data_IF_056776352875
#
_entry.id   IF_056776352875
#
_cell.length_a   1.000
_cell.length_b   1.000
_cell.length_c   1.000
_cell.angle_alpha   90.00
_cell.angle_beta   90.00
_cell.angle_gamma   90.00
#
_symmetry.space_group_name_H-M   'P 1'
#
loop_
_entity.id
_entity.type
_entity.pdbx_description
1 polymer ?
#
# COMPACT_ATOMS: atom_id res chain seq x y z
N UNK A 1 -0.23 9.68 -3.94
CA UNK A 1 -0.23 8.32 -3.41
C UNK A 1 0.18 8.63 -1.97
N UNK A 2 0.13 7.79 -1.08
CA UNK A 2 0.30 7.88 0.48
C UNK A 2 -0.22 8.60 1.33
N UNK A 3 -0.91 9.48 1.08
CA UNK A 3 -1.27 10.62 1.89
C UNK A 3 -2.77 9.83 2.58
N UNK A 4 -3.38 8.62 2.47
CA UNK A 4 -4.64 7.72 2.80
C UNK A 4 -4.62 7.89 4.89
N UNK A 5 -3.62 7.62 4.82
CA UNK A 5 -3.58 7.59 6.31
C UNK A 5 -3.21 8.92 7.17
N UNK A 6 -2.95 9.97 6.75
CA UNK A 6 -2.50 11.66 7.02
C UNK A 6 -3.80 12.37 7.20
N UNK A 7 -4.80 11.85 5.87
CA UNK A 7 -6.15 12.35 5.75
C UNK A 7 -7.38 11.67 6.73
N UNK A 8 -7.24 10.39 6.81
CA UNK A 8 -7.73 9.80 8.07
C UNK A 8 -7.38 10.34 9.30
N UNK A 9 -6.08 10.81 9.86
CA UNK A 9 -6.16 10.65 10.98
C UNK A 9 -6.13 12.50 11.45
N UNK A 10 -6.67 13.19 10.35
CA UNK A 10 -7.02 14.16 10.37
C UNK A 10 -8.88 14.46 10.46
N UNK A 11 -9.35 13.44 9.48
CA UNK A 11 -10.71 13.50 9.82
C UNK A 11 -11.35 13.23 10.62
N UNK A 12 -10.36 11.68 11.77
CA UNK A 12 -10.52 11.20 12.79
C UNK A 12 -10.80 12.32 13.74
N UNK A 13 -9.38 12.90 14.14
CA UNK A 13 -9.13 14.37 14.77
C UNK A 13 -10.29 15.22 14.67
N UNK A 14 -10.85 15.76 13.24
CA UNK A 14 -12.21 16.24 13.59
C UNK A 14 -13.51 15.61 14.19
N UNK A 15 -13.65 14.50 13.85
CA UNK A 15 -14.88 13.96 14.35
C UNK A 15 -14.67 14.06 16.06
N UNK A 16 -13.56 13.82 16.45
CA UNK A 16 -13.36 13.78 18.06
C UNK A 16 -13.76 15.00 18.16
N UNK A 17 -13.28 16.06 18.13
CA UNK A 17 -13.11 17.32 18.23
C UNK A 17 -14.72 17.91 18.20
N UNK A 18 -15.53 17.52 17.17
CA UNK A 18 -16.99 17.85 17.06
C UNK A 18 -17.78 16.60 17.84
N UNK A 19 -17.46 15.79 18.30
CA UNK A 19 -17.88 14.64 19.53
C UNK A 19 -19.21 13.87 18.53
N UNK A 20 -18.56 13.54 16.86
CA UNK A 20 -19.26 12.78 16.04
C UNK A 20 -19.04 11.68 16.39
N UNK A 21 -20.33 10.85 15.69
CA UNK A 21 -19.80 9.20 16.34
C UNK A 21 -19.95 8.55 14.84
N UNK A 22 -19.05 8.33 14.33
CA UNK A 22 -18.66 7.63 12.74
C UNK A 22 -17.40 7.10 12.63
N UNK A 23 -16.92 6.13 11.89
CA UNK A 23 -15.67 5.32 12.18
C UNK A 23 -14.72 5.96 10.94
N UNK A 24 -13.80 5.75 10.70
CA UNK A 24 -12.41 6.39 10.20
C UNK A 24 -11.43 5.48 9.28
N UNK A 25 -11.43 5.24 8.09
CA UNK A 25 -11.45 4.10 7.61
C UNK A 25 -10.28 4.74 6.47
N UNK A 26 -9.39 4.10 6.45
CA UNK A 26 -7.71 4.75 5.40
C UNK A 26 -7.62 3.73 4.66
N UNK A 27 -8.02 3.25 3.41
CA UNK A 27 -7.46 2.56 2.84
C UNK A 27 -6.43 2.53 1.80
N UNK A 28 -5.18 1.67 2.49
CA UNK A 28 -3.65 1.66 1.22
C UNK A 28 -3.21 0.51 0.61
N UNK A 29 -2.68 0.30 -0.53
CA UNK A 29 -1.96 -0.40 -1.04
C UNK A 29 -0.50 -0.57 -0.31
N UNK A 30 0.19 -1.93 -0.64
CA UNK A 30 1.95 -1.97 0.19
C UNK A 30 2.50 -1.19 -0.93
N UNK A 31 2.63 -0.93 -2.02
CA UNK A 31 3.46 -0.13 -2.96
C UNK A 31 3.21 1.35 -2.16
N UNK A 32 1.90 2.08 -1.81
CA UNK A 32 1.97 3.07 -1.00
C UNK A 32 2.51 2.87 0.14
N UNK A 33 1.87 2.39 1.01
CA UNK A 33 2.75 1.64 2.50
C UNK A 33 4.15 1.86 2.35
N UNK A 34 4.58 1.93 1.74
CA UNK A 34 5.97 1.67 1.58
C UNK A 34 6.62 3.52 1.37
N UNK A 35 5.95 4.25 1.29
CA UNK A 35 6.39 5.84 1.00
C UNK A 35 6.34 6.30 2.33
N UNK A 36 7.68 7.29 2.71
CA UNK A 36 7.59 8.02 4.27
C UNK A 36 6.53 8.87 4.39
N UNK A 37 5.42 9.00 3.84
CA UNK A 37 4.63 10.24 4.03
C UNK A 37 3.78 9.24 5.45
N UNK A 38 3.88 7.78 4.75
CA UNK A 38 2.96 6.72 6.02
C UNK A 38 3.63 6.90 7.34
N UNK A 39 4.81 6.87 7.31
CA UNK A 39 5.39 7.08 8.51
C UNK A 39 5.51 8.05 9.39
N UNK A 40 5.61 9.02 8.77
CA UNK A 40 5.26 10.79 9.50
C UNK A 40 3.73 10.73 10.05
N UNK A 41 2.75 10.22 8.57
CA UNK A 41 1.44 10.15 9.09
C UNK A 41 1.10 9.36 10.89
N UNK A 42 1.74 8.26 10.90
CA UNK A 42 1.43 7.09 12.03
C UNK A 42 2.50 7.57 13.38
N UNK A 43 3.46 8.28 12.60
CA UNK A 43 4.21 8.51 14.19
C UNK A 43 3.42 10.21 14.90
N UNK A 44 2.50 10.62 13.99
CA UNK A 44 1.59 11.78 14.53
C UNK A 44 0.49 10.94 14.82
N UNK A 45 -0.06 10.03 14.79
CA UNK A 45 -1.28 9.19 15.01
C UNK A 45 -1.07 9.03 16.70
N UNK A 46 -0.01 8.48 16.98
CA UNK A 46 0.61 7.68 18.32
C UNK A 46 0.03 8.57 19.19
N UNK A 47 0.17 10.28 18.81
CA UNK A 47 0.36 11.04 19.95
C UNK A 47 -1.09 12.03 20.00
N UNK A 48 -1.62 11.76 18.79
CA UNK A 48 -3.09 12.60 18.39
C UNK A 48 -4.35 12.05 19.40
N UNK A 49 -4.44 11.01 20.14
CA UNK A 49 -5.30 10.21 20.70
C UNK A 49 -6.66 10.12 20.11
N UNK A 50 -6.40 9.44 18.84
CA UNK A 50 -7.61 9.11 18.12
C UNK A 50 -7.62 7.93 17.27
N UNK A 51 -8.56 7.33 17.13
CA UNK A 51 -8.68 6.12 16.18
C UNK A 51 -8.95 5.98 14.72
N UNK A 52 -8.19 5.35 14.26
CA UNK A 52 -8.55 5.10 12.77
C UNK A 52 -8.37 3.61 12.20
N UNK A 53 -9.39 2.89 11.20
CA UNK A 53 -8.94 1.94 10.87
C UNK A 53 -7.92 1.57 9.64
N UNK A 54 -6.68 1.20 9.26
CA UNK A 54 -5.72 1.46 8.34
C UNK A 54 -6.30 -0.03 7.86
N UNK A 55 -6.84 -0.20 6.52
CA UNK A 55 -6.78 -1.57 5.54
C UNK A 55 -5.62 -1.87 4.64
N UNK A 56 -4.84 -2.26 5.02
CA UNK A 56 -3.46 -2.41 3.87
C UNK A 56 -3.76 -3.29 3.47
N UNK A 57 -3.88 -3.46 2.01
CA UNK A 57 -4.17 -4.16 0.81
C UNK A 57 -2.71 -4.45 0.21
N UNK A 58 -1.95 -5.79 0.96
CA UNK A 58 -1.19 -6.04 0.55
C UNK A 58 -1.29 -7.28 -1.05
N UNK A 59 -0.53 -7.03 -2.09
CA UNK A 59 -0.88 -7.98 -3.07
C UNK A 59 1.13 -8.12 -4.00
N UNK A 60 1.62 -7.54 -3.04
CA UNK A 60 2.97 -7.21 -3.79
C UNK A 60 3.27 -6.82 -4.48
N UNK A 61 2.82 -6.43 -5.27
CA UNK A 61 2.90 -5.54 -6.26
C UNK A 61 2.45 -3.42 -6.18
N UNK A 62 2.86 -2.46 -6.98
CA UNK A 62 2.42 -1.47 -7.21
C UNK A 62 1.81 -1.58 -8.64
N UNK A 63 2.66 -1.21 -9.72
CA UNK A 63 2.86 -1.40 -10.84
C UNK A 63 3.39 -2.56 -11.37
N UNK A 64 4.69 -3.14 -10.65
CA UNK A 64 5.88 -3.56 -10.55
C UNK A 64 5.79 -4.18 -9.11
N UNK A 65 6.81 -5.25 -9.05
CA UNK A 65 6.55 -5.67 -7.60
C UNK A 65 7.25 -5.12 -6.77
N UNK A 66 6.51 -4.86 -5.60
CA UNK A 66 7.33 -4.24 -4.32
C UNK A 66 8.84 -4.44 -3.79
N UNK A 67 9.69 -3.81 -3.66
CA UNK A 67 10.94 -4.15 -3.19
C UNK A 67 11.08 -3.24 -2.20
N UNK A 68 12.37 -3.79 -1.33
CA UNK A 68 12.50 -3.14 -0.19
C UNK A 68 11.99 -3.49 1.59
N UNK A 69 12.69 -2.84 2.95
CA UNK A 69 12.75 -3.40 4.07
C UNK A 69 10.80 -3.39 4.43
N UNK A 70 10.69 -2.53 4.34
CA UNK A 70 8.83 -2.89 4.64
C UNK A 70 8.42 -3.77 3.58
N UNK A 71 8.85 -3.89 2.23
CA UNK A 71 8.01 -5.18 1.60
C UNK A 71 8.77 -6.61 2.27
N UNK A 72 9.64 -6.58 2.73
CA UNK A 72 10.31 -7.64 3.71
C UNK A 72 9.99 -8.05 4.83
N UNK A 73 9.42 -7.21 5.45
CA UNK A 73 8.71 -7.24 6.46
C UNK A 73 7.42 -8.11 6.53
N UNK A 74 6.39 -7.01 5.47
CA UNK A 74 5.63 -7.69 4.94
C UNK A 74 5.37 -9.22 4.21
N UNK A 75 6.31 -9.49 3.76
CA UNK A 75 6.48 -10.76 3.15
C UNK A 75 6.78 -12.08 4.16
N UNK A 76 7.56 -11.57 5.44
CA UNK A 76 7.34 -12.48 6.45
C UNK A 76 6.28 -12.25 7.47
N UNK A 77 5.70 -11.37 7.58
CA UNK A 77 4.01 -11.17 8.12
C UNK A 77 3.15 -12.43 7.49
N UNK A 78 3.30 -12.58 6.11
CA UNK A 78 2.90 -13.21 5.70
C UNK A 78 2.95 -14.71 5.47
N UNK A 79 4.22 -15.23 5.53
CA UNK A 79 4.87 -16.12 5.82
C UNK A 79 4.87 -16.84 7.44
N UNK A 80 3.88 -15.80 8.67
CA UNK A 80 3.89 -16.38 9.73
C UNK A 80 5.02 -16.14 10.71
N UNK A 81 5.78 -15.57 9.99
CA UNK A 81 6.84 -15.02 10.62
C UNK A 81 7.32 -13.68 11.20
N UNK A 82 7.19 -13.72 12.67
CA UNK A 82 7.54 -12.24 13.25
C UNK A 82 7.06 -11.47 14.02
N UNK A 83 6.47 -12.03 15.15
CA UNK A 83 6.59 -10.95 16.49
C UNK A 83 7.12 -9.85 16.68
N UNK A 84 8.36 -9.93 16.64
CA UNK A 84 8.95 -8.69 16.31
C UNK A 84 8.88 -7.35 15.43
N UNK A 85 8.28 -7.83 13.80
CA UNK A 85 7.86 -6.92 13.10
C UNK A 85 6.82 -6.81 13.59
N UNK A 86 5.66 -7.31 14.16
CA UNK A 86 4.26 -7.02 14.70
C UNK A 86 4.81 -5.65 15.93
N UNK A 87 5.78 -5.96 16.51
CA UNK A 87 6.10 -5.06 17.30
C UNK A 87 6.32 -3.82 16.76
N UNK A 88 7.15 -3.63 15.82
CA UNK A 88 7.52 -2.44 15.27
C UNK A 88 5.65 -1.47 14.42
N UNK A 89 5.04 -2.18 14.33
CA UNK A 89 3.85 -1.98 13.95
C UNK A 89 3.15 -1.26 14.84
N UNK A 90 3.09 -2.13 16.27
CA UNK A 90 2.46 -1.74 16.70
C UNK A 90 3.23 -0.14 18.33
N UNK A 91 4.43 -0.14 17.84
CA UNK A 91 4.86 1.09 18.38
C UNK A 91 4.37 2.72 18.17
N UNK A 92 3.95 2.30 16.75
CA UNK A 92 3.33 3.26 16.15
C UNK A 92 1.99 3.77 17.19
N UNK A 93 0.88 3.00 18.03
CA UNK A 93 0.22 2.75 18.74
C UNK A 93 -0.90 1.61 17.97
N UNK A 94 -0.69 1.01 17.18
CA UNK A 94 -1.74 0.08 16.20
C UNK A 94 -1.85 -0.96 16.97
N UNK A 95 -2.98 -1.58 16.69
CA UNK A 95 -2.97 -3.20 16.70
C UNK A 95 -3.07 -3.76 15.74
N UNK A 96 -2.11 -4.83 15.50
CA UNK A 96 -1.89 -5.25 13.72
C UNK A 96 -3.25 -6.40 14.06
N UNK A 97 -4.06 -6.44 13.07
CA UNK A 97 -5.11 -7.59 12.89
C UNK A 97 -4.51 -8.21 11.41
N UNK A 98 -3.98 -9.31 11.20
CA UNK A 98 -3.32 -10.05 10.16
C UNK A 98 -3.03 -11.44 10.50
N UNK A 99 -2.71 -12.02 9.48
CA UNK A 99 -2.28 -12.02 7.78
C UNK A 99 -4.17 -12.78 7.86
N UNK A 100 -4.70 -11.81 6.43
CA UNK A 100 -6.24 -12.08 6.65
C UNK A 100 -6.05 -12.45 4.68
N UNK A 101 -7.31 -13.16 4.42
CA UNK A 101 -7.31 -13.43 2.90
C UNK A 101 -8.09 -11.92 2.46
N UNK A 102 -7.93 -11.15 1.59
CA UNK A 102 -8.63 -10.36 1.08
C UNK A 102 -9.58 -10.30 0.08
N UNK A 103 -9.17 -11.98 -1.28
CA UNK A 103 -10.28 -12.14 -1.53
C UNK A 103 -11.37 -13.36 -1.46
N UNK A 104 -11.26 -13.80 0.08
CA UNK A 104 -12.68 -14.63 0.48
C UNK A 104 -12.88 -13.65 1.44
N UNK A 105 -14.56 -13.40 1.35
CA UNK A 105 -15.73 -12.61 1.15
C UNK A 105 -15.96 -12.93 2.88
N UNK A 106 -16.23 -14.24 3.19
CA UNK A 106 -16.52 -14.55 4.62
C UNK A 106 -15.34 -13.80 5.60
N UNK A 107 -14.18 -14.30 5.00
CA UNK A 107 -12.91 -13.94 6.05
C UNK A 107 -13.10 -12.55 6.64
N UNK A 108 -13.36 -11.64 4.89
CA UNK A 108 -13.25 -10.52 5.01
C UNK A 108 -14.28 -9.64 6.09
N UNK A 109 -16.16 -10.34 5.77
CA UNK A 109 -16.68 -9.94 6.93
C UNK A 109 -16.50 -9.89 8.19
N UNK A 110 -15.80 -11.34 8.91
CA UNK A 110 -15.43 -11.34 9.84
C UNK A 110 -14.61 -10.42 10.26
N UNK A 111 -12.94 -10.78 9.66
CA UNK A 111 -12.09 -9.60 9.50
C UNK A 111 -12.68 -8.16 10.10
N UNK A 112 -13.33 -7.21 9.36
CA UNK A 112 -13.55 -6.45 9.39
C UNK A 112 -14.81 -6.24 10.61
N UNK A 113 -15.48 -7.00 10.84
CA UNK A 113 -16.66 -7.02 12.22
C UNK A 113 -15.56 -7.18 13.44
N UNK A 114 -14.30 -7.94 13.53
CA UNK A 114 -13.10 -7.85 14.84
C UNK A 114 -12.62 -6.53 14.79
N UNK A 115 -12.11 -6.25 13.46
CA UNK A 115 -11.34 -4.39 13.40
C UNK A 115 -11.99 -3.31 13.87
N UNK A 116 -13.89 -3.42 13.48
CA UNK A 116 -14.71 -2.79 14.10
C UNK A 116 -15.12 -2.79 15.27
N UNK A 117 -14.76 -3.72 16.14
CA UNK A 117 -14.81 -3.79 17.57
C UNK A 117 -13.56 -3.34 18.43
N UNK A 118 -13.01 -3.38 17.65
CA UNK A 118 -11.10 -3.05 17.97
C UNK A 118 -11.15 -1.66 18.20
N UNK A 119 -11.58 -0.75 17.28
CA UNK A 119 -11.33 0.15 16.84
C UNK A 119 -12.44 1.38 17.73
N UNK A 120 -13.10 0.75 18.71
CA UNK A 120 -13.87 1.67 19.50
C UNK A 120 -12.94 2.19 20.98
N UNK A 121 -11.65 1.38 20.83
CA UNK A 121 -10.64 1.45 21.77
C UNK A 121 -9.12 2.22 21.15
N UNK A 122 -8.70 1.85 20.14
CA UNK A 122 -7.43 1.81 19.73
C UNK A 122 -7.46 2.02 18.01
N UNK A 123 -6.62 2.32 17.75
CA UNK A 123 -6.21 2.10 16.05
C UNK A 123 -5.98 0.98 15.59
N UNK A 124 -6.41 0.15 14.82
CA UNK A 124 -6.22 -1.15 13.95
C UNK A 124 -5.40 -0.89 12.73
N UNK A 125 -4.32 -1.93 12.61
CA UNK A 125 -4.09 -2.23 11.03
C UNK A 125 -4.10 -3.21 10.58
N UNK A 126 -5.36 -3.60 10.01
CA UNK A 126 -6.11 -4.57 9.30
C UNK A 126 -5.27 -5.31 8.30
N UNK A 127 -4.21 -5.94 7.91
CA UNK A 127 -3.32 -6.26 6.77
C UNK A 127 -4.31 -7.92 6.25
N UNK A 128 -4.53 -7.29 4.66
CA UNK A 128 -5.79 -8.20 3.75
C UNK A 128 -4.34 -8.75 2.96
N UNK A 129 -3.97 -9.59 2.35
CA UNK A 129 -3.41 -10.11 0.94
C UNK A 129 -4.61 -10.66 0.10
N UNK A 130 -4.27 -10.15 -1.27
CA UNK A 130 -5.10 -10.11 -2.14
C UNK A 130 -4.24 -10.66 -3.50
N UNK A 131 -4.51 -11.20 -4.62
CA UNK A 131 -3.94 -11.44 -5.66
C UNK A 131 -4.79 -10.44 -7.13
N UNK A 132 -3.41 -9.67 -7.52
CA UNK A 132 -4.07 -8.52 -8.56
C UNK A 132 -4.46 -9.32 -9.62
N UNK A 133 -5.31 -8.92 -10.24
CA UNK A 133 -6.29 -9.10 -11.12
C UNK A 133 -7.34 -10.65 -10.99
N UNK A 134 -7.49 -11.09 -9.35
CA UNK A 134 -8.37 -12.31 -9.03
C UNK A 134 -9.61 -12.28 -9.56
N UNK A 135 -10.20 -12.93 -10.82
CA UNK A 135 -11.06 -13.34 -11.28
C UNK A 135 -10.97 -13.38 -12.60
N UNK A 136 -10.03 -13.18 -13.13
CA UNK A 136 -9.53 -12.64 -14.78
C UNK A 136 -8.25 -12.97 -14.87
N UNK A 137 -7.88 -14.62 -15.63
CA UNK A 137 -6.86 -14.98 -15.83
C UNK A 137 -6.14 -14.64 -16.15
N UNK A 138 -5.94 -13.79 -17.86
CA UNK A 138 -5.06 -12.94 -18.31
C UNK A 138 -4.75 -11.86 -17.61
N UNK A 139 -5.57 -11.60 -16.71
CA UNK A 139 -5.00 -10.12 -15.23
C UNK A 139 -3.78 -11.06 -14.67
N UNK A 140 -4.49 -12.08 -13.99
CA UNK A 140 -3.78 -12.91 -12.78
C UNK A 140 -2.51 -13.14 -13.74
N UNK A 141 -1.93 -13.81 -14.85
CA UNK A 141 -1.00 -14.06 -15.41
C UNK A 141 -0.41 -12.51 -15.77
N UNK A 142 -0.52 -11.85 -16.32
CA UNK A 142 -0.11 -10.58 -16.52
C UNK A 142 -0.37 -9.28 -15.87
N UNK A 143 -0.36 -9.05 -14.67
CA UNK A 143 -0.59 -8.16 -13.62
C UNK A 143 0.01 -6.51 -13.56
N UNK A 144 1.30 -7.02 -14.36
CA UNK A 144 1.97 -5.81 -14.62
C UNK A 144 1.00 -4.87 -15.82
N UNK A 145 1.22 -5.77 -17.05
CA UNK A 145 0.28 -5.19 -18.25
C UNK A 145 -0.83 -4.53 -18.28
N UNK A 146 -1.78 -4.87 -17.22
CA UNK A 146 -2.99 -4.49 -17.03
C UNK A 146 -3.56 -3.95 -15.70
N UNK A 147 -2.28 -2.86 -15.24
CA UNK A 147 -2.68 -2.42 -14.43
C UNK A 147 -3.56 -0.95 -14.64
N UNK A 148 -3.27 -0.77 -15.84
CA UNK A 148 -4.06 0.36 -16.85
C UNK A 148 -4.15 -0.44 -18.27
N UNK A 149 -5.71 -0.34 -18.30
CA UNK A 149 -6.13 -0.88 -19.30
C UNK A 149 -7.07 0.55 -20.19
N UNK A 150 -6.27 0.37 -21.53
CA UNK A 150 -6.92 1.54 -22.72
C UNK A 150 -7.86 1.30 -23.21
N UNK A 151 -8.81 2.68 -23.56
CA UNK A 151 -9.89 1.49 -24.35
C UNK A 151 -9.38 0.55 -25.69
N UNK A 152 -10.28 -0.12 -26.18
CA UNK A 152 -10.00 -0.93 -27.43
C UNK A 152 -10.18 0.02 -28.07
N UNK A 153 -9.02 0.19 -29.26
CA UNK A 153 -8.73 1.02 -30.73
C UNK A 153 -8.22 1.65 -30.28
N UNK A 154 -7.45 2.32 -28.90
CA UNK A 154 -6.61 3.44 -28.75
C UNK A 154 -5.14 3.36 -29.28
N UNK A 155 -4.87 4.14 -30.38
CA UNK A 155 -3.30 4.44 -30.94
C UNK A 155 -2.42 4.54 -29.63
N UNK A 156 -1.61 3.35 -29.64
CA UNK A 156 -0.32 3.43 -28.62
C UNK A 156 0.46 5.04 -29.16
N UNK A 157 0.62 5.76 -29.00
CA UNK A 157 2.18 6.85 -28.94
C UNK A 157 2.80 6.66 -28.02
N UNK A 158 4.02 7.24 -28.66
CA UNK A 158 5.19 6.55 -27.24
C UNK A 158 5.12 7.76 -26.57
N UNK A 159 4.62 7.69 -25.38
CA UNK A 159 4.66 8.60 -24.35
C UNK A 159 5.99 9.45 -24.29
N UNK A 160 6.09 10.49 -23.20
CA UNK A 160 7.17 11.64 -22.89
C UNK A 160 8.41 10.56 -22.12
N UNK A 161 7.55 9.61 -21.27
CA UNK A 161 8.24 8.86 -20.42
C UNK A 161 8.93 7.59 -21.11
N UNK A 162 8.34 7.27 -22.03
CA UNK A 162 9.25 6.45 -22.84
C UNK A 162 10.39 6.49 -23.61
N UNK A 163 10.09 7.81 -24.17
CA UNK A 163 11.35 8.59 -25.04
C UNK A 163 12.39 9.06 -24.06
N UNK A 164 11.89 9.52 -22.94
CA UNK A 164 12.77 10.10 -21.77
C UNK A 164 13.92 8.97 -21.88
N UNK A 165 13.12 7.56 -21.34
CA UNK A 165 13.85 6.62 -20.71
C UNK A 165 14.66 5.99 -21.86
N UNK A 166 14.63 5.50 -23.17
CA UNK A 166 14.92 5.21 -24.52
C UNK A 166 16.53 6.38 -24.38
N UNK A 167 16.45 7.35 -24.18
CA UNK A 167 17.30 8.56 -25.02
C UNK A 167 18.54 8.56 -23.49
N UNK A 168 17.75 7.84 -22.15
CA UNK A 168 18.96 8.02 -21.14
C UNK A 168 19.76 6.89 -21.13
N UNK A 169 19.16 5.72 -21.70
CA UNK A 169 19.41 3.95 -21.88
C UNK A 169 20.08 4.04 -23.00
N UNK A 170 20.19 5.23 -24.17
CA UNK A 170 21.45 5.14 -25.20
C UNK A 170 22.73 6.48 -24.62
N UNK A 171 22.56 7.05 -24.18
CA UNK A 171 23.31 7.75 -23.38
C UNK A 171 24.05 6.98 -22.25
N UNK A 172 23.41 6.30 -21.23
CA UNK A 172 24.08 5.69 -20.29
C UNK A 172 25.61 4.35 -21.19
N UNK A 173 24.76 3.90 -22.14
CA UNK A 173 25.43 2.58 -22.93
C UNK A 173 27.16 3.70 -23.64
N UNK A 174 27.04 5.12 -23.72
CA UNK A 174 27.90 5.34 -24.54
C UNK A 174 29.15 6.59 -23.10
N UNK A 175 28.44 6.37 -21.72
CA UNK A 175 29.07 7.39 -20.71
C UNK A 175 28.17 6.85 -19.37
N UNK A 176 29.38 5.84 -18.83
CA UNK A 176 28.91 4.88 -17.93
C UNK A 176 28.75 5.93 -16.41
N UNK A 177 29.05 7.15 -16.53
CA UNK A 177 29.26 8.29 -15.60
C UNK A 177 27.40 8.40 -15.29
N UNK A 178 26.39 8.21 -16.31
CA UNK A 178 25.31 8.45 -16.20
C UNK A 178 24.58 7.73 -15.72
N UNK A 179 24.06 7.99 -14.70
CA UNK A 179 22.88 7.43 -13.75
C UNK A 179 21.46 8.03 -13.32
N UNK A 180 20.70 6.88 -13.68
CA UNK A 180 19.18 7.70 -13.13
C UNK A 180 18.80 7.20 -11.97
N UNK A 181 18.11 8.03 -10.98
CA UNK A 181 16.81 7.40 -10.10
C UNK A 181 15.72 7.63 -10.14
N UNK A 182 14.69 6.79 -10.52
CA UNK A 182 13.46 7.32 -10.43
C UNK A 182 12.37 6.75 -8.99
N UNK A 183 11.94 7.78 -8.73
CA UNK A 183 11.35 7.77 -7.64
C UNK A 183 9.94 6.89 -7.66
N UNK A 184 9.37 6.88 -8.99
CA UNK A 184 8.29 5.82 -8.86
C UNK A 184 8.22 3.93 -9.12
N UNK A 185 7.97 3.16 -8.69
CA UNK A 185 8.14 1.76 -8.84
C UNK A 185 7.84 0.86 -10.15
N UNK A 186 8.21 1.71 -11.41
CA UNK A 186 8.11 1.15 -13.11
C UNK A 186 9.54 1.28 -13.60
N UNK A 187 8.99 -0.27 -13.63
CA UNK A 187 10.51 -0.66 -14.69
C UNK A 187 11.72 -0.65 -14.15
N UNK A 188 12.61 -1.94 -13.99
CA UNK A 188 14.12 -2.02 -13.94
C UNK A 188 14.78 -1.53 -15.42
N UNK A 189 15.14 -0.76 -15.74
CA UNK A 189 16.26 -1.01 -16.45
C UNK A 189 16.98 -1.95 -16.62
N UNK A 190 16.86 -3.12 -17.44
CA UNK A 190 18.44 -4.12 -17.27
C UNK A 190 19.47 -3.52 -18.24
#
# INVERSE_FOLDING_TARGET
TSTSVSLATGLAKARDLKKEDYDVIAFIGDGSFNNGLVYEALNSLRILDTNILIILNDNGMSISPTVGGMHDILTQLKLGGGTEKIRLLERFGLTYLGVRNGNDAEEMIDSLTEAKALLKTQSVLLHIVTKKGKGYEFCEEHPTNTHGIAPIGSRKEKEYSEILGDTLCELARKDERITAVRRTAETTVE
#
